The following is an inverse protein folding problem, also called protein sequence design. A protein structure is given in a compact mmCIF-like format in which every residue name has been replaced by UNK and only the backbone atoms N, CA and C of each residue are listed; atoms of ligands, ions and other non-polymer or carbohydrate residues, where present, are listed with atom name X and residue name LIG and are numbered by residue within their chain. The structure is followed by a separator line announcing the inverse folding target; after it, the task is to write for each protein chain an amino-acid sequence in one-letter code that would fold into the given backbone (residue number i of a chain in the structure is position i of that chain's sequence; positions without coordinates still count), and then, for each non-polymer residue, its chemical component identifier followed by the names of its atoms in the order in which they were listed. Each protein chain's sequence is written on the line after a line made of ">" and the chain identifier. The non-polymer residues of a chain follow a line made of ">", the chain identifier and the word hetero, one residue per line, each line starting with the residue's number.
data_IF_977730744165
#
_entry.id   IF_977730744165
#
_cell.length_a   1.000
_cell.length_b   1.000
_cell.length_c   1.000
_cell.angle_alpha   90.00
_cell.angle_beta   90.00
_cell.angle_gamma   90.00
#
_symmetry.space_group_name_H-M   'P 1'
#
loop_
_entity.id
_entity.type
_entity.pdbx_description
1 polymer ?
#
# COMPACT_ATOMS: atom_id res chain seq x y z
N UNK A 1 -21.36 -14.83 28.52
CA UNK A 1 -19.81 -15.87 28.13
C UNK A 1 -19.29 -15.16 27.23
N UNK A 2 -17.98 -14.35 28.06
CA UNK A 2 -17.24 -13.32 26.69
C UNK A 2 -15.88 -15.16 26.63
N UNK A 3 -15.59 -15.23 25.37
CA UNK A 3 -14.82 -15.96 24.47
C UNK A 3 -13.58 -15.32 24.24
N UNK A 4 -12.84 -15.84 25.43
CA UNK A 4 -10.71 -15.15 25.25
C UNK A 4 -10.67 -15.83 23.73
N UNK A 5 -10.26 -15.31 23.03
CA UNK A 5 -9.47 -15.32 21.61
C UNK A 5 -7.88 -15.75 22.10
N UNK A 6 -7.60 -17.12 21.43
CA UNK A 6 -6.79 -18.03 22.10
C UNK A 6 -5.45 -17.08 21.62
N UNK A 7 -5.69 -16.13 20.27
CA UNK A 7 -4.23 -15.36 19.91
C UNK A 7 -3.82 -13.81 21.05
N UNK A 8 -4.34 -13.75 22.52
CA UNK A 8 -4.22 -12.76 23.31
C UNK A 8 -3.13 -13.77 24.23
N UNK A 9 -3.40 -14.92 24.31
CA UNK A 9 -2.89 -15.61 25.56
C UNK A 9 -1.70 -16.20 24.54
N UNK A 10 -1.18 -16.63 23.18
CA UNK A 10 0.02 -16.61 22.10
C UNK A 10 0.89 -15.55 22.55
N UNK A 11 0.56 -13.97 22.10
CA UNK A 11 0.86 -12.75 22.25
C UNK A 11 1.82 -12.67 23.48
N UNK A 12 0.46 -12.97 25.15
CA UNK A 12 1.50 -12.46 26.05
C UNK A 12 2.34 -13.88 26.35
N UNK A 13 2.48 -15.18 25.80
CA UNK A 13 3.52 -15.80 26.16
C UNK A 13 4.71 -15.37 25.02
N UNK A 14 4.58 -14.66 24.05
CA UNK A 14 5.51 -14.08 23.13
C UNK A 14 6.24 -13.12 24.17
N UNK A 15 5.40 -12.09 24.60
CA UNK A 15 6.24 -10.94 25.29
C UNK A 15 6.46 -11.22 26.69
N UNK A 16 6.25 -12.84 27.16
CA UNK A 16 7.30 -13.23 28.37
C UNK A 16 8.47 -13.53 27.83
N UNK A 17 8.32 -14.27 26.56
CA UNK A 17 9.71 -15.01 26.38
C UNK A 17 10.62 -13.84 25.56
N UNK A 18 10.47 -12.35 24.77
CA UNK A 18 11.11 -11.68 24.61
C UNK A 18 11.71 -10.81 25.65
N UNK A 19 11.00 -10.63 26.73
CA UNK A 19 11.43 -10.24 28.40
C UNK A 19 12.52 -11.09 28.69
N UNK A 20 12.63 -12.45 28.55
CA UNK A 20 13.09 -13.85 29.54
C UNK A 20 14.75 -13.51 28.93
N UNK A 21 14.27 -13.36 27.19
CA UNK A 21 15.62 -12.64 26.55
C UNK A 21 16.27 -11.48 26.67
N UNK A 22 15.93 -10.68 27.28
CA UNK A 22 16.29 -9.21 27.31
C UNK A 22 16.11 -8.25 26.14
N UNK A 23 14.72 -8.72 24.76
CA UNK A 23 14.92 -8.09 23.83
C UNK A 23 13.45 -7.33 23.90
N UNK A 24 13.75 -6.03 23.19
CA UNK A 24 12.54 -5.39 23.37
C UNK A 24 11.18 -6.25 22.38
N UNK A 25 10.20 -6.62 23.15
CA UNK A 25 8.98 -6.76 22.61
C UNK A 25 8.26 -6.18 21.69
N UNK A 26 8.70 -6.78 20.33
CA UNK A 26 7.88 -6.11 18.88
C UNK A 26 6.36 -6.85 18.91
N UNK A 27 5.36 -6.10 19.07
CA UNK A 27 4.26 -6.64 19.09
C UNK A 27 3.66 -6.93 17.39
N UNK A 28 3.46 -8.06 16.95
CA UNK A 28 2.94 -8.05 15.70
C UNK A 28 1.81 -6.97 15.14
N UNK A 29 2.15 -6.33 14.20
CA UNK A 29 1.42 -5.65 13.95
C UNK A 29 0.26 -5.98 12.65
N UNK A 30 -1.20 -6.27 13.04
CA UNK A 30 -1.95 -6.97 12.14
C UNK A 30 -1.46 -6.01 10.75
N UNK A 31 -1.54 -7.02 9.53
CA UNK A 31 -1.47 -6.44 8.72
C UNK A 31 -2.22 -6.10 8.11
N UNK A 32 -1.86 -5.06 7.76
CA UNK A 32 -2.98 -3.51 6.87
C UNK A 32 -2.86 -3.71 5.22
N UNK A 33 -4.11 -4.79 4.69
CA UNK A 33 -3.73 -5.14 3.13
C UNK A 33 -3.51 -3.83 2.48
N UNK A 34 -3.39 -2.92 2.73
CA UNK A 34 -4.10 -1.18 1.56
C UNK A 34 -2.94 -0.35 2.57
N UNK A 35 -1.66 -0.29 3.23
CA UNK A 35 -0.73 0.68 3.61
C UNK A 35 0.60 0.69 2.98
N UNK A 36 1.24 -0.75 3.20
CA UNK A 36 2.18 -1.21 1.79
C UNK A 36 1.71 -0.57 0.53
N UNK A 37 1.16 -0.79 0.28
CA UNK A 37 1.20 -0.95 -1.44
C UNK A 37 -0.24 0.43 -1.92
N UNK A 38 -0.25 1.01 -1.37
CA UNK A 38 -0.65 2.41 -1.73
C UNK A 38 -0.66 2.71 -2.83
N UNK A 39 0.90 3.16 -2.62
CA UNK A 39 2.05 3.79 -4.10
C UNK A 39 1.45 2.52 -5.27
N UNK A 40 1.89 1.34 -5.49
CA UNK A 40 1.61 0.49 -5.98
C UNK A 40 -0.03 0.67 -7.05
N UNK A 41 -0.91 0.41 -5.88
CA UNK A 41 -2.15 0.83 -6.06
C UNK A 41 -2.58 1.82 -6.69
N UNK A 42 -1.95 3.05 -6.35
CA UNK A 42 -2.64 4.27 -6.58
C UNK A 42 -1.84 4.24 -8.70
N UNK A 43 -0.43 3.92 -8.89
CA UNK A 43 -0.15 3.84 -10.27
C UNK A 43 -0.68 3.10 -10.59
N UNK A 44 -1.00 1.56 -10.59
CA UNK A 44 -1.75 0.54 -11.34
C UNK A 44 -3.06 1.15 -11.85
N UNK A 45 -3.82 1.61 -10.68
CA UNK A 45 -4.98 2.32 -11.18
C UNK A 45 -4.67 3.73 -12.48
N UNK A 46 -3.74 4.23 -11.83
CA UNK A 46 -3.62 5.52 -13.41
C UNK A 46 -2.98 4.67 -14.33
N UNK A 47 -2.45 3.82 -14.35
CA UNK A 47 -1.94 2.96 -15.93
C UNK A 47 -3.24 2.40 -16.72
N UNK A 48 -3.83 1.88 -15.44
CA UNK A 48 -5.52 1.44 -16.46
C UNK A 48 -6.09 2.73 -16.96
N UNK A 49 -6.20 3.96 -16.21
CA UNK A 49 -7.18 4.95 -16.71
C UNK A 49 -6.50 5.70 -17.68
N UNK A 50 -5.16 5.34 -17.84
CA UNK A 50 -4.73 6.21 -18.96
C UNK A 50 -5.21 7.39 -20.11
N UNK A 51 -5.43 6.18 -20.70
CA UNK A 51 -6.51 6.49 -21.67
C UNK A 51 -7.98 7.78 -21.40
N UNK A 52 -8.55 7.50 -20.54
CA UNK A 52 -9.54 7.93 -20.18
C UNK A 52 -9.16 9.23 -19.18
N UNK A 53 -8.75 9.25 -18.90
CA UNK A 53 -7.85 11.01 -18.41
C UNK A 53 -6.69 11.44 -19.27
N UNK A 54 -6.58 10.92 -20.70
CA UNK A 54 -6.15 11.92 -21.57
C UNK A 54 -7.39 12.27 -22.40
N UNK A 55 -8.60 10.95 -22.77
CA UNK A 55 -9.42 11.94 -23.32
C UNK A 55 -10.33 13.13 -22.64
N UNK A 56 -10.07 12.63 -20.87
CA UNK A 56 -10.76 14.12 -20.30
C UNK A 56 -10.17 15.56 -20.48
N UNK A 57 -8.71 15.02 -20.64
CA UNK A 57 -7.54 16.51 -20.58
C UNK A 57 -8.27 17.19 -22.01
N UNK A 58 -8.04 16.46 -23.22
CA UNK A 58 -8.81 16.80 -24.21
C UNK A 58 -9.97 17.50 -24.20
N UNK A 59 -10.87 17.27 -23.57
CA UNK A 59 -12.19 17.76 -23.44
C UNK A 59 -12.13 19.07 -22.37
N UNK A 60 -11.16 18.91 -21.49
CA UNK A 60 -11.15 20.06 -20.10
C UNK A 60 -9.43 20.25 -19.90
N UNK A 61 -9.01 21.05 -21.10
CA UNK A 61 -7.91 21.72 -21.48
C UNK A 61 -7.21 22.30 -20.26
N UNK A 62 -7.83 22.55 -19.02
CA UNK A 62 -7.44 23.31 -17.58
C UNK A 62 -6.64 21.77 -17.10
N UNK A 63 -7.15 20.62 -16.78
CA UNK A 63 -6.76 19.49 -16.60
C UNK A 63 -5.08 19.33 -17.11
N UNK A 64 -4.60 19.75 -18.69
CA UNK A 64 -3.37 19.31 -18.94
C UNK A 64 -2.39 19.98 -17.70
N UNK A 65 -2.35 20.85 -17.13
CA UNK A 65 -1.44 21.39 -16.57
C UNK A 65 -0.89 20.07 -15.05
N UNK A 66 -2.23 19.19 -14.67
CA UNK A 66 -2.18 18.23 -13.53
C UNK A 66 -1.70 16.94 -14.38
N UNK A 67 -1.59 17.03 -16.07
CA UNK A 67 -1.84 15.40 -16.25
C UNK A 67 0.12 14.57 -16.07
N UNK A 68 0.53 13.46 -16.18
CA UNK A 68 1.81 13.23 -15.62
C UNK A 68 1.69 13.56 -17.33
N UNK A 69 3.53 13.92 -17.52
CA UNK A 69 4.15 13.69 -18.81
C UNK A 69 4.48 12.56 -19.52
N UNK A 70 4.79 12.38 -20.21
CA UNK A 70 5.42 11.35 -21.26
C UNK A 70 6.36 10.50 -20.53
N UNK A 71 7.43 11.04 -19.61
CA UNK A 71 8.66 10.49 -19.11
C UNK A 71 7.47 9.47 -17.98
N UNK A 72 7.13 10.80 -17.18
CA UNK A 72 6.27 9.93 -15.60
C UNK A 72 5.39 8.91 -16.37
N UNK A 73 4.86 9.02 -17.40
CA UNK A 73 4.00 7.78 -17.70
C UNK A 73 4.65 6.67 -18.12
N UNK A 74 6.06 6.66 -18.70
CA UNK A 74 6.74 5.20 -18.75
C UNK A 74 7.44 4.94 -17.31
N UNK A 75 7.53 5.95 -16.57
CA UNK A 75 8.46 5.53 -14.88
C UNK A 75 7.06 4.83 -14.62
N UNK A 76 5.65 5.23 -14.45
CA UNK A 76 4.50 4.62 -13.95
C UNK A 76 4.53 3.36 -14.32
N UNK A 77 4.60 2.97 -15.44
CA UNK A 77 4.84 1.52 -16.17
C UNK A 77 5.92 0.72 -15.63
N UNK A 78 7.26 1.06 -15.77
CA UNK A 78 8.19 0.66 -14.61
C UNK A 78 7.94 0.42 -13.84
N UNK A 79 7.61 1.39 -13.14
CA UNK A 79 6.98 1.12 -11.68
C UNK A 79 6.15 -0.12 -10.72
N UNK A 80 5.21 0.12 -12.02
CA UNK A 80 3.88 -1.09 -11.88
C UNK A 80 4.13 -2.53 -12.17
N UNK A 81 5.35 -2.66 -13.13
CA UNK A 81 5.94 -3.67 -13.60
C UNK A 81 7.14 -4.60 -12.52
N UNK A 82 7.77 -3.37 -12.19
CA UNK A 82 8.68 -4.18 -11.10
C UNK A 82 7.90 -4.69 -9.67
N UNK A 83 6.25 -3.81 -9.48
CA UNK A 83 5.77 -3.70 -8.22
C UNK A 83 4.80 -5.08 -8.41
N UNK A 84 4.60 -5.97 -9.28
CA UNK A 84 3.73 -6.48 -9.83
C UNK A 84 4.62 -8.05 -8.88
#
# INVERSE_FOLDING_TARGET
>A
MKVIKKSSKILEELESLSQLNEEIFLRPIIDIKTRWNSTYKMINRACILKNNISMLAVKYPNLNNNMPTQLEWELFHDLNQFLE
#
